data_IF_606788961130
#
_entry.id   IF_606788961130
#
_cell.length_a   1.000
_cell.length_b   1.000
_cell.length_c   1.000
_cell.angle_alpha   90.00
_cell.angle_beta   90.00
_cell.angle_gamma   90.00
#
_symmetry.space_group_name_H-M   'P 1'
#
loop_
_entity.id
_entity.type
_entity.pdbx_description
1 polymer ?
#
# COMPACT_ATOMS: atom_id res chain seq x y z
N UNK A 1 25.28 -18.73 57.98
CA UNK A 1 24.63 -17.42 57.24
C UNK A 1 25.25 -17.40 55.78
N UNK A 2 25.29 -18.23 55.27
CA UNK A 2 26.06 -18.11 53.67
C UNK A 2 24.78 -18.22 52.82
N UNK A 3 23.53 -18.76 52.78
CA UNK A 3 22.60 -18.89 52.20
C UNK A 3 21.48 -17.82 51.65
N UNK A 4 21.60 -16.63 52.61
CA UNK A 4 20.38 -15.43 53.11
C UNK A 4 21.45 -14.30 51.86
N UNK A 5 22.95 -14.34 51.86
CA UNK A 5 23.57 -13.43 51.66
C UNK A 5 23.29 -13.75 49.56
N UNK A 6 23.58 -14.57 49.14
CA UNK A 6 23.48 -15.43 47.82
C UNK A 6 22.15 -15.42 47.46
N UNK A 7 21.00 -15.24 47.76
CA UNK A 7 19.45 -14.76 47.57
C UNK A 7 19.24 -13.18 47.44
N UNK A 8 20.16 -12.65 48.39
CA UNK A 8 19.94 -11.29 48.09
C UNK A 8 20.81 -10.43 46.70
N UNK A 9 22.20 -10.83 46.72
CA UNK A 9 22.80 -10.99 45.12
C UNK A 9 21.79 -11.32 44.19
N UNK A 10 21.11 -11.95 44.25
CA UNK A 10 20.29 -12.52 42.81
C UNK A 10 19.07 -11.47 42.34
N UNK A 11 18.61 -11.15 43.44
CA UNK A 11 17.44 -10.34 43.69
C UNK A 11 17.89 -8.85 43.06
N UNK A 12 19.13 -8.61 43.65
CA UNK A 12 19.86 -7.15 43.23
C UNK A 12 19.80 -7.65 41.47
N UNK A 13 20.38 -8.42 40.78
CA UNK A 13 20.97 -8.56 39.53
C UNK A 13 19.92 -8.29 38.75
N UNK A 14 18.17 -8.66 39.12
CA UNK A 14 16.90 -8.35 38.58
C UNK A 14 16.69 -7.21 37.83
N UNK A 15 17.40 -6.04 38.80
CA UNK A 15 16.43 -5.14 38.83
C UNK A 15 17.18 -3.94 37.78
N UNK A 16 18.13 -4.31 37.00
CA UNK A 16 18.73 -3.27 36.34
C UNK A 16 18.85 -3.07 34.67
N UNK A 17 18.07 -4.45 34.18
CA UNK A 17 17.72 -4.18 32.69
C UNK A 17 16.76 -3.49 32.48
N UNK A 18 16.18 -2.17 32.69
CA UNK A 18 15.26 -1.33 32.13
C UNK A 18 15.79 -0.97 30.61
N UNK A 19 15.60 -2.04 29.88
CA UNK A 19 15.84 -1.52 28.63
C UNK A 19 15.27 -0.50 28.32
N UNK A 20 15.64 0.64 27.98
CA UNK A 20 15.27 2.49 27.90
C UNK A 20 15.41 2.15 26.49
N UNK A 21 13.97 1.54 25.85
CA UNK A 21 13.33 1.53 24.44
C UNK A 21 14.06 3.24 24.24
N UNK A 22 14.93 3.78 23.56
CA UNK A 22 14.69 5.42 23.37
C UNK A 22 13.46 5.17 22.39
N UNK A 23 12.40 6.02 22.59
CA UNK A 23 11.93 6.16 21.26
C UNK A 23 12.38 6.80 20.27
N UNK A 24 11.95 6.17 18.78
CA UNK A 24 12.84 6.48 17.43
C UNK A 24 13.05 8.09 17.66
N UNK A 25 14.17 8.42 17.07
CA UNK A 25 15.02 9.34 16.65
C UNK A 25 12.92 10.74 15.71
N UNK A 26 13.01 11.88 16.39
CA UNK A 26 11.99 12.52 15.68
C UNK A 26 12.61 12.29 14.35
N UNK A 27 11.80 11.27 13.12
CA UNK A 27 11.97 11.50 12.21
C UNK A 27 11.77 12.58 11.21
N UNK A 28 12.38 13.22 10.37
CA UNK A 28 12.72 14.74 9.93
C UNK A 28 11.34 14.14 9.22
N UNK A 29 10.38 15.83 9.24
CA UNK A 29 9.28 15.46 9.09
C UNK A 29 8.82 15.78 7.46
N UNK A 30 10.11 15.98 6.34
CA UNK A 30 10.68 15.86 5.31
C UNK A 30 10.25 14.63 4.49
N UNK A 31 9.60 13.36 5.49
CA UNK A 31 9.75 11.74 5.16
C UNK A 31 8.75 11.51 4.78
N UNK A 32 7.66 12.40 5.10
CA UNK A 32 5.96 12.08 5.16
C UNK A 32 5.33 12.13 4.09
N UNK A 33 4.32 11.80 3.36
CA UNK A 33 3.64 11.99 2.18
C UNK A 33 1.99 11.80 2.92
N UNK A 34 1.44 13.02 2.70
CA UNK A 34 0.44 13.27 3.88
C UNK A 34 -1.06 12.89 2.28
N UNK A 35 -1.58 11.95 2.30
CA UNK A 35 -2.92 11.89 0.89
C UNK A 35 -4.29 12.05 2.30
N UNK A 36 -4.54 12.56 1.17
CA UNK A 36 -6.79 12.61 1.08
C UNK A 36 -7.00 10.91 1.17
N UNK A 37 -8.46 10.86 2.10
CA UNK A 37 -9.16 10.07 1.23
C UNK A 37 -9.82 10.35 0.18
N UNK A 38 -10.07 9.63 -0.85
CA UNK A 38 -10.74 9.70 -2.14
C UNK A 38 -11.78 8.55 -2.24
N UNK A 39 -13.16 8.80 -2.70
CA UNK A 39 -14.10 7.65 -3.32
C UNK A 39 -14.13 7.56 -4.27
N UNK A 40 -14.36 6.21 -4.25
CA UNK A 40 -13.74 5.55 -5.80
C UNK A 40 -15.46 5.46 -6.41
N UNK A 41 -15.60 5.90 -7.55
CA UNK A 41 -16.94 5.93 -7.88
C UNK A 41 -17.18 5.30 -8.85
N UNK A 42 -16.06 4.56 -9.68
CA UNK A 42 -16.19 4.04 -10.77
C UNK A 42 -16.23 2.18 -10.55
N UNK A 43 -17.31 1.72 -11.06
CA UNK A 43 -17.90 0.76 -11.09
C UNK A 43 -17.13 -0.72 -11.70
N UNK A 44 -16.14 -0.27 -12.52
CA UNK A 44 -15.60 -1.43 -13.34
C UNK A 44 -14.14 -1.06 -12.57
N UNK A 45 -13.55 -0.66 -11.90
CA UNK A 45 -12.29 -0.37 -11.35
C UNK A 45 -12.59 -0.67 -9.69
N UNK A 46 -13.39 -0.54 -8.97
CA UNK A 46 -14.42 -1.07 -7.99
C UNK A 46 -14.21 -2.51 -7.73
N UNK A 47 -15.04 -2.99 -8.80
CA UNK A 47 -15.14 -4.43 -9.33
C UNK A 47 -13.79 -5.42 -9.18
N UNK A 48 -12.76 -4.24 -10.10
CA UNK A 48 -11.35 -5.09 -10.54
C UNK A 48 -10.75 -5.12 -8.99
N UNK A 49 -10.67 -4.45 -8.53
CA UNK A 49 -9.67 -3.74 -6.70
C UNK A 49 -10.60 -4.78 -5.94
N UNK A 50 -11.90 -4.94 -5.81
CA UNK A 50 -12.24 -5.94 -5.23
C UNK A 50 -11.77 -7.27 -5.09
N UNK A 51 -12.18 -7.92 -6.58
CA UNK A 51 -11.87 -8.98 -6.98
C UNK A 51 -10.18 -9.47 -6.79
N UNK A 52 -9.75 -8.15 -6.84
CA UNK A 52 -8.03 -8.81 -6.62
C UNK A 52 -8.09 -8.69 -5.17
N UNK A 53 -8.26 -7.90 -4.23
CA UNK A 53 -8.30 -8.04 -2.89
C UNK A 53 -8.78 -9.52 -2.04
N UNK A 54 -9.70 -10.16 -3.19
CA UNK A 54 -10.26 -11.41 -2.78
C UNK A 54 -9.17 -12.30 -3.10
N UNK A 55 -8.42 -12.00 -4.57
CA UNK A 55 -7.36 -12.94 -4.89
C UNK A 55 -6.21 -13.03 -3.82
N UNK A 56 -5.53 -11.57 -2.87
CA UNK A 56 -4.78 -11.25 -2.43
C UNK A 56 -4.66 -12.23 -1.08
N UNK A 57 -6.22 -12.30 -0.91
CA UNK A 57 -6.82 -13.04 0.90
C UNK A 57 -7.14 -14.63 0.19
N UNK A 58 -7.06 -15.24 -0.50
CA UNK A 58 -6.89 -16.62 -0.60
C UNK A 58 -5.32 -16.77 -0.66
N UNK A 59 -4.64 -16.56 -0.36
CA UNK A 59 -3.16 -16.83 -0.11
C UNK A 59 -3.31 -17.62 0.41
N UNK A 60 -2.12 -19.34 0.07
CA UNK A 60 -2.03 -20.03 0.79
C UNK A 60 -0.32 -20.62 1.40
N UNK A 61 0.15 -19.71 0.24
CA UNK A 61 1.74 -19.73 0.55
C UNK A 61 2.60 -18.90 0.21
N UNK A 62 2.11 -17.98 -0.32
CA UNK A 62 2.95 -16.54 -0.79
C UNK A 62 3.44 -15.33 0.29
N UNK A 63 4.00 -14.63 -0.09
CA UNK A 63 4.40 -13.43 0.03
C UNK A 63 3.14 -13.03 1.22
N UNK A 64 3.70 -12.05 1.72
CA UNK A 64 2.23 -10.84 2.33
C UNK A 64 2.26 -9.75 1.62
N UNK A 65 1.16 -9.24 1.42
CA UNK A 65 0.94 -8.03 0.16
C UNK A 65 0.16 -7.18 1.37
N UNK A 66 0.67 -6.47 1.99
CA UNK A 66 0.05 -5.08 2.54
C UNK A 66 -0.71 -4.69 2.54
N UNK A 67 0.05 -3.98 1.15
CA UNK A 67 -0.06 -2.66 0.92
C UNK A 67 -0.80 -3.22 -0.80
N UNK A 68 -1.82 -2.38 -1.39
CA UNK A 68 -1.97 -1.61 -2.74
C UNK A 68 -1.98 -1.06 -3.54
N UNK A 69 -2.04 -0.15 -4.72
CA UNK A 69 -1.51 0.57 -5.19
C UNK A 69 -2.90 0.64 -6.82
N UNK A 70 -3.30 1.53 -6.94
CA UNK A 70 -4.42 1.83 -8.29
C UNK A 70 -3.32 3.07 -9.21
N UNK A 71 -3.03 2.71 -10.56
CA UNK A 71 -2.03 3.93 -11.27
C UNK A 71 -2.93 3.87 -12.13
N UNK A 72 -3.69 4.99 -12.36
CA UNK A 72 -4.11 5.61 -13.93
C UNK A 72 -3.47 5.93 -14.58
N UNK A 73 -3.49 5.63 -15.85
CA UNK A 73 -2.79 5.85 -17.46
C UNK A 73 -3.40 6.02 -18.55
N UNK A 74 -3.27 7.22 -19.23
CA UNK A 74 -3.95 7.57 -20.57
C UNK A 74 -2.92 7.76 -21.53
N UNK A 75 -3.43 6.25 -22.65
CA UNK A 75 -2.59 6.30 -23.49
C UNK A 75 -2.77 6.05 -24.68
N UNK A 76 -2.54 6.41 -26.26
CA UNK A 76 -3.38 6.50 -26.94
C UNK A 76 -4.43 6.83 -27.37
N UNK A 77 -4.94 7.80 -26.51
CA UNK A 77 -6.71 8.53 -25.54
C UNK A 77 -7.41 6.83 -25.14
N UNK A 78 -6.77 5.87 -24.57
CA UNK A 78 -7.71 4.72 -23.92
C UNK A 78 -7.05 5.21 -22.41
N UNK A 79 -8.00 5.05 -21.36
CA UNK A 79 -8.09 4.73 -20.25
C UNK A 79 -7.45 3.51 -19.59
N UNK A 80 -6.36 3.00 -19.05
CA UNK A 80 -6.15 2.05 -18.82
C UNK A 80 -5.95 2.56 -17.13
N UNK A 81 -6.18 1.24 -16.14
CA UNK A 81 -5.50 1.01 -14.61
C UNK A 81 -4.84 -0.01 -14.29
N UNK A 82 -4.01 0.31 -14.06
CA UNK A 82 -2.89 -0.65 -13.00
C UNK A 82 -2.99 -1.08 -11.29
N UNK A 83 -3.30 -2.20 -11.12
CA UNK A 83 -3.77 -2.21 -9.52
C UNK A 83 -2.17 -3.35 -9.43
N UNK A 84 -1.69 -3.08 -8.18
CA UNK A 84 -0.04 -3.56 -7.96
C UNK A 84 -0.72 -4.03 -6.34
N UNK A 85 0.06 -5.07 -6.11
CA UNK A 85 0.11 -5.67 -4.54
C UNK A 85 1.35 -5.66 -4.32
N UNK A 86 1.84 -4.95 -3.35
CA UNK A 86 3.26 -4.40 -2.59
C UNK A 86 3.47 -5.28 -1.42
N UNK A 87 4.36 -5.83 -1.39
CA UNK A 87 4.87 -6.33 0.00
C UNK A 87 5.39 -5.71 0.83
N UNK A 88 6.32 -6.10 2.37
CA UNK A 88 6.54 -5.22 3.22
C UNK A 88 7.38 -4.13 2.75
N UNK A 89 7.44 -4.06 1.59
CA UNK A 89 8.55 -2.41 0.94
C UNK A 89 7.30 -1.71 0.79
N UNK A 90 6.52 -1.43 1.53
CA UNK A 90 5.33 -0.88 1.32
C UNK A 90 5.89 0.88 0.81
N UNK A 91 7.31 1.15 1.17
CA UNK A 91 7.93 2.51 0.38
C UNK A 91 7.81 2.59 -0.93
N UNK A 92 7.92 1.34 -2.18
CA UNK A 92 7.70 1.20 -2.62
C UNK A 92 6.46 2.07 -3.45
N UNK A 93 5.45 2.19 -2.46
CA UNK A 93 4.44 2.54 -3.00
C UNK A 93 4.46 4.07 -4.06
N UNK A 94 5.57 4.63 -3.90
CA UNK A 94 5.34 5.92 -4.59
C UNK A 94 6.84 5.97 -5.51
N UNK A 95 6.34 5.36 -6.24
CA UNK A 95 7.54 5.30 -7.86
C UNK A 95 8.10 7.06 -7.87
N UNK A 96 9.15 7.39 -8.21
CA UNK A 96 9.35 8.61 -9.04
C UNK A 96 8.66 9.47 -10.29
N UNK A 97 8.17 8.21 -10.67
CA UNK A 97 7.83 8.58 -12.12
C UNK A 97 6.09 8.71 -12.24
N UNK A 98 5.64 8.46 -11.20
CA UNK A 98 3.91 8.47 -10.57
C UNK A 98 3.70 9.77 -9.69
N UNK A 99 2.59 10.39 -9.74
CA UNK A 99 2.26 11.49 -9.09
C UNK A 99 0.99 10.30 -7.84
N UNK A 100 1.14 11.04 -6.78
CA UNK A 100 0.28 10.05 -5.96
C UNK A 100 -1.08 11.07 -5.52
N UNK A 101 -1.84 10.79 -5.29
CA UNK A 101 -3.24 11.87 -5.29
C UNK A 101 -4.36 11.66 -4.19
N UNK A 102 -3.74 10.46 -3.70
CA UNK A 102 -4.92 9.82 -2.40
C UNK A 102 -5.06 8.28 -2.10
N UNK A 103 -6.11 8.51 -1.41
CA UNK A 103 -6.59 6.74 -1.15
C UNK A 103 -7.61 6.27 -1.31
N UNK A 104 -8.52 5.26 -1.48
CA UNK A 104 -9.33 4.63 -1.42
C UNK A 104 -9.48 3.07 -0.32
N UNK A 105 -10.64 2.96 0.22
CA UNK A 105 -10.83 1.93 0.72
C UNK A 105 -12.06 0.80 0.38
N UNK A 106 -11.08 -0.09 -1.00
CA UNK A 106 -12.40 -1.03 -1.15
C UNK A 106 -11.99 -2.61 -0.28
N UNK A 107 -13.29 -2.97 0.29
CA UNK A 107 -13.41 -4.42 0.82
C UNK A 107 -12.71 -4.10 1.97
N UNK A 108 -12.54 -3.22 2.84
CA UNK A 108 -10.89 -3.07 4.08
C UNK A 108 -10.05 -2.53 3.79
N UNK A 109 -9.49 -2.75 2.12
CA UNK A 109 -7.86 -2.69 2.14
C UNK A 109 -8.11 -1.56 1.43
N UNK A 110 -6.82 -0.87 1.56
CA UNK A 110 -6.40 0.25 1.00
C UNK A 110 -5.79 0.56 0.00
N UNK A 111 -6.51 1.49 -1.02
CA UNK A 111 -5.60 1.64 -2.34
C UNK A 111 -4.69 2.80 -2.75
N UNK A 112 -3.41 3.21 -2.62
CA UNK A 112 -3.17 4.63 -2.71
C UNK A 112 -3.61 4.52 -4.33
N UNK A 113 -3.86 5.61 -4.26
CA UNK A 113 -4.12 5.89 -5.75
C UNK A 113 -2.81 7.38 -6.62
N UNK A 114 -2.98 6.83 -7.45
CA UNK A 114 -1.33 7.38 -8.70
C UNK A 114 -1.58 7.67 -10.06
N UNK A 115 -0.90 8.86 -10.59
CA UNK A 115 -1.15 8.89 -11.96
C UNK A 115 0.46 8.59 -12.43
N UNK A 116 0.44 8.28 -13.60
CA UNK A 116 1.93 8.51 -14.44
C UNK A 116 1.35 8.76 -15.80
N UNK A 117 2.75 9.69 -16.21
CA UNK A 117 2.01 11.15 -16.61
C UNK A 117 1.21 12.19 -16.43
N UNK A 118 0.37 12.47 -17.84
CA UNK A 118 -0.53 13.47 -17.43
C UNK A 118 -2.20 12.92 -16.57
N UNK A 119 -2.83 13.87 -15.46
CA UNK A 119 -3.62 13.31 -15.08
C UNK A 119 -4.59 13.12 -15.95
N UNK A 120 -5.34 12.01 -16.61
CA UNK A 120 -6.50 11.92 -17.39
C UNK A 120 -7.86 12.34 -16.78
N UNK A 121 -8.78 13.52 -17.75
CA UNK A 121 -9.56 14.02 -17.54
C UNK A 121 -10.90 13.35 -16.53
N UNK A 122 -10.90 11.79 -16.80
CA UNK A 122 -11.83 10.86 -15.94
C UNK A 122 -11.68 10.92 -14.49
N UNK A 123 -10.13 11.39 -14.45
CA UNK A 123 -9.98 11.12 -12.82
C UNK A 123 -10.65 11.69 -11.97
N UNK A 124 -11.03 13.01 -11.68
CA UNK A 124 -11.95 13.65 -10.71
C UNK A 124 -13.41 13.26 -10.95
N UNK A 125 -13.86 12.54 -11.71
CA UNK A 125 -15.05 11.48 -12.04
C UNK A 125 -15.25 10.10 -11.41
N UNK A 126 -13.77 9.47 -11.55
CA UNK A 126 -13.52 8.09 -10.85
C UNK A 126 -13.20 8.70 -9.77
N UNK A 127 -12.26 9.05 -8.81
CA UNK A 127 -11.57 9.36 -7.39
C UNK A 127 -12.50 10.82 -7.32
N UNK A 128 -13.07 11.36 -6.07
CA UNK A 128 -13.58 11.99 -5.98
C UNK A 128 -13.22 12.34 -4.46
N UNK A 129 -12.20 13.60 -3.94
CA UNK A 129 -12.64 13.87 -2.53
C UNK A 129 -12.93 13.94 -1.52
N UNK A 130 -12.85 13.32 -0.67
CA UNK A 130 -13.80 13.61 0.56
C UNK A 130 -12.65 14.24 1.65
N UNK A 131 -12.94 15.27 2.14
CA UNK A 131 -12.53 16.30 3.04
C UNK A 131 -13.09 15.87 4.51
N UNK A 132 -14.05 15.14 4.93
CA UNK A 132 -14.73 14.64 6.11
C UNK A 132 -13.93 13.30 6.56
N UNK A 133 -13.19 12.79 5.46
CA UNK A 133 -12.06 11.63 6.28
C UNK A 133 -11.07 12.12 6.05
N UNK A 134 -10.57 11.83 7.27
CA UNK A 134 -9.20 12.19 8.10
C UNK A 134 -7.78 11.40 6.74
N UNK A 135 -7.04 11.95 6.57
CA UNK A 135 -5.66 12.39 5.66
C UNK A 135 -5.19 11.23 6.77
N UNK A 136 -4.26 10.57 5.83
CA UNK A 136 -3.01 9.85 6.40
C UNK A 136 -1.85 9.81 5.82
N UNK A 137 -0.81 9.52 7.11
CA UNK A 137 0.00 10.01 7.31
C UNK A 137 1.05 8.89 5.85
N UNK A 138 2.12 8.48 4.88
CA UNK A 138 2.81 7.46 4.72
C UNK A 138 4.28 7.74 4.73
N UNK A 139 4.77 6.81 4.89
CA UNK A 139 6.60 6.92 4.72
C UNK A 139 6.92 7.23 3.58
N UNK A 140 7.16 7.89 3.08
CA UNK A 140 8.01 8.36 1.37
C UNK A 140 9.24 6.71 1.23
N UNK A 141 9.31 6.85 -0.26
CA UNK A 141 9.84 5.57 -0.96
C UNK A 141 11.60 5.65 -0.17
N UNK A 142 11.89 4.64 0.55
CA UNK A 142 13.17 4.74 0.14
C UNK A 142 13.95 4.05 -0.90
N UNK A 143 14.42 4.84 -1.82
CA UNK A 143 15.10 4.18 -3.12
C UNK A 143 15.94 3.38 -3.40
N UNK A 144 16.91 2.80 -1.91
CA UNK A 144 17.55 1.62 -2.14
C UNK A 144 16.36 0.64 -1.77
N UNK A 145 15.11 0.75 -0.92
CA UNK A 145 14.28 -0.51 -0.48
C UNK A 145 14.16 -1.36 -2.07
N UNK A 146 14.63 -2.59 -1.91
CA UNK A 146 14.14 -3.61 -3.28
C UNK A 146 12.55 -4.11 -2.62
N UNK A 147 12.17 -4.27 -3.06
CA UNK A 147 11.44 -5.58 -3.04
C UNK A 147 11.62 -7.21 -2.76
N UNK A 148 10.99 -7.45 -1.83
CA UNK A 148 11.74 -9.04 -1.35
C UNK A 148 11.23 -10.20 -2.19
N UNK A 149 9.96 -9.57 -3.22
CA UNK A 149 9.59 -10.78 -4.33
C UNK A 149 9.23 -9.77 -5.31
N UNK A 150 8.95 -10.10 -6.54
CA UNK A 150 8.26 -9.41 -7.61
C UNK A 150 7.02 -8.91 -7.34
N UNK A 151 6.42 -7.73 -7.23
CA UNK A 151 5.08 -7.64 -6.86
C UNK A 151 3.79 -8.02 -7.67
N UNK A 152 2.68 -8.63 -7.60
CA UNK A 152 1.68 -9.29 -8.60
C UNK A 152 1.22 -7.76 -9.09
N UNK A 153 0.81 -7.85 -10.47
CA UNK A 153 0.46 -6.75 -10.98
C UNK A 153 -0.52 -6.73 -12.06
N UNK A 154 -1.88 -6.29 -11.92
CA UNK A 154 -2.93 -6.18 -13.09
C UNK A 154 -3.16 -5.22 -13.90
N UNK A 155 -2.86 -5.24 -15.30
CA UNK A 155 -3.11 -3.93 -15.94
C UNK A 155 -4.61 -4.46 -16.41
N UNK A 156 -5.41 -3.83 -16.56
CA UNK A 156 -6.96 -3.12 -17.40
C UNK A 156 -7.09 -2.46 -18.35
N UNK A 157 -7.45 -2.78 -19.53
CA UNK A 157 -7.88 -1.58 -20.86
C UNK A 157 -9.80 -1.26 -19.51
N UNK A 158 -9.89 0.43 -19.39
CA UNK A 158 -11.36 0.67 -19.36
C UNK A 158 -12.14 0.76 -20.29
N UNK A 159 -13.29 0.61 -20.28
CA UNK A 159 -14.41 0.57 -21.49
C UNK A 159 -15.20 1.40 -21.67
N UNK A 160 -15.27 2.36 -20.30
CA UNK A 160 -16.31 3.41 -20.35
C UNK A 160 -17.18 2.68 -19.10
N UNK A 161 -17.53 3.14 -18.42
CA UNK A 161 -18.37 3.47 -17.11
C UNK A 161 -19.74 2.41 -17.15
N UNK A 162 -20.15 1.90 -18.52
CA UNK A 162 -21.61 0.48 -18.09
C UNK A 162 -20.31 -0.38 -18.44
N UNK A 163 -19.30 -0.62 -18.65
CA UNK A 163 -18.50 -1.71 -18.87
C UNK A 163 -17.03 -2.44 -17.82
N UNK A 164 -17.64 -3.63 -18.05
CA UNK A 164 -16.44 -4.45 -17.08
C UNK A 164 -14.83 -4.12 -18.15
N UNK A 165 -14.12 -3.25 -17.21
CA UNK A 165 -12.51 -3.59 -17.71
C UNK A 165 -12.05 -4.44 -18.17
N UNK A 166 -11.30 -4.85 -19.77
CA UNK A 166 -10.85 -6.12 -20.08
C UNK A 166 -9.37 -6.31 -19.14
N UNK A 167 -9.01 -7.16 -18.62
CA UNK A 167 -7.57 -7.82 -18.23
C UNK A 167 -6.79 -7.56 -19.83
N UNK A 168 -5.90 -6.80 -19.57
CA UNK A 168 -4.69 -6.83 -20.92
C UNK A 168 -3.51 -7.46 -20.46
N UNK A 169 -3.22 -7.41 -19.05
CA UNK A 169 -1.77 -8.20 -18.11
C UNK A 169 -2.21 -8.32 -17.10
N UNK A 170 -1.31 -9.91 -16.55
CA UNK A 170 -1.01 -9.73 -14.98
C UNK A 170 -0.14 -10.62 -14.88
N UNK A 171 1.07 -10.38 -14.26
CA UNK A 171 2.28 -10.84 -14.05
C UNK A 171 2.36 -10.96 -12.09
N UNK A 172 3.43 -11.74 -12.20
CA UNK A 172 4.26 -11.92 -10.86
C UNK A 172 2.63 -12.43 -9.51
N UNK A 173 1.79 -12.87 -10.14
CA UNK A 173 0.61 -13.19 -9.67
C UNK A 173 0.68 -14.86 -9.17
N UNK A 174 1.42 -15.65 -9.38
CA UNK A 174 2.30 -16.64 -9.20
C UNK A 174 2.85 -16.44 -7.40
N UNK A 175 2.97 -15.16 -7.55
CA UNK A 175 3.80 -15.11 -5.96
C UNK A 175 2.76 -14.59 -4.90
N UNK A 176 1.52 -14.56 -5.27
CA UNK A 176 0.32 -14.96 -4.18
C UNK A 176 0.49 -16.62 -3.68
N UNK A 177 0.76 -16.99 -4.23
CA UNK A 177 1.19 -18.70 -3.67
C UNK A 177 -0.25 -19.71 -4.03
N UNK A 178 -0.21 -19.79 -5.42
CA UNK A 178 -0.97 -20.58 -5.96
C UNK A 178 -0.24 -21.44 -6.80
#
# INVERSE_FOLDING_TARGET
>A
MTKIKITILLISLCFTSFIYSNPPEKEKDNEKIILGYMDLKDPAIEFATSDINMMIMRKSRGYLWPATKIMLTKEDGKLYFTVTAIDNSWCNMFCPDETAHGFTVVNGRMFIITTKGDIPEEFYKIFIPDNEVKTKAFSKADPESKPTAKNPVWTYLHRGNDKMATVIKSVYTENLGR
#
